data_IF_315208972240
#
_entry.id   IF_315208972240
#
_cell.length_a   1.000
_cell.length_b   1.000
_cell.length_c   1.000
_cell.angle_alpha   90.00
_cell.angle_beta   90.00
_cell.angle_gamma   90.00
#
_symmetry.space_group_name_H-M   'P 1'
#
loop_
_entity.id
_entity.type
_entity.pdbx_description
1 polymer ?
#
# COMPACT_ATOMS: atom_id res chain seq x y z
N UNK A 1 -2.38 4.40 -17.32
CA UNK A 1 -0.71 3.90 -17.24
C UNK A 1 -0.44 2.49 -18.01
N UNK A 2 0.26 2.33 -18.78
CA UNK A 2 0.85 1.50 -19.77
C UNK A 2 2.17 0.76 -18.59
N UNK A 3 2.01 -0.74 -18.84
CA UNK A 3 3.29 -0.79 -17.79
C UNK A 3 4.89 -1.05 -18.59
N UNK A 4 5.66 -0.38 -18.32
CA UNK A 4 7.11 -0.64 -18.63
C UNK A 4 7.74 -1.76 -17.98
N UNK A 5 8.28 -2.37 -18.79
CA UNK A 5 9.28 -3.95 -19.25
C UNK A 5 10.52 -3.45 -18.19
N UNK A 6 11.11 -2.31 -18.64
CA UNK A 6 12.49 -1.90 -17.82
C UNK A 6 12.38 -1.20 -16.84
N UNK A 7 10.77 -0.83 -16.09
CA UNK A 7 10.71 -0.51 -15.13
C UNK A 7 9.97 -1.60 -13.73
N UNK A 8 10.28 -2.88 -14.23
CA UNK A 8 9.77 -4.32 -13.95
C UNK A 8 7.92 -4.03 -13.18
N UNK A 9 7.35 -3.32 -13.89
CA UNK A 9 5.85 -3.12 -13.51
C UNK A 9 5.03 -4.24 -13.55
N UNK A 10 4.75 -4.55 -12.61
CA UNK A 10 3.46 -6.02 -12.99
C UNK A 10 2.68 -5.94 -11.87
N UNK A 11 1.52 -5.52 -12.48
CA UNK A 11 0.63 -4.49 -11.58
C UNK A 11 0.20 -6.13 -10.83
N UNK A 12 -0.61 -6.05 -9.67
CA UNK A 12 -0.92 -6.69 -8.88
C UNK A 12 -2.74 -7.25 -9.19
N UNK A 13 -3.34 -8.64 -9.39
CA UNK A 13 -4.72 -8.40 -9.52
C UNK A 13 -5.60 -9.10 -8.70
N UNK A 14 -4.83 -9.90 -7.96
CA UNK A 14 -5.11 -11.19 -7.15
C UNK A 14 -5.37 -10.26 -5.75
N UNK A 15 -7.11 -9.95 -5.30
CA UNK A 15 -7.29 -9.74 -4.13
C UNK A 15 -7.37 -10.63 -2.95
N UNK A 16 -6.77 -11.95 -3.23
CA UNK A 16 -6.68 -12.62 -1.91
C UNK A 16 -4.85 -12.17 -1.43
N UNK A 17 -4.06 -12.46 -2.55
CA UNK A 17 -2.50 -11.74 -2.31
C UNK A 17 -3.11 -10.90 -1.36
N UNK A 18 -3.35 -9.64 -2.00
CA UNK A 18 -3.63 -7.76 -1.37
C UNK A 18 -3.87 -8.03 0.05
N UNK A 19 -5.18 -9.28 0.34
CA UNK A 19 -5.97 -9.01 1.74
C UNK A 19 -4.54 -9.31 2.86
N UNK A 20 -3.92 -10.68 1.91
CA UNK A 20 -3.03 -11.62 2.78
C UNK A 20 -2.07 -10.34 3.30
N UNK A 21 -1.49 -9.71 2.36
CA UNK A 21 -0.07 -8.36 2.94
C UNK A 21 -1.07 -7.18 3.09
N UNK A 22 -1.91 -7.12 3.77
CA UNK A 22 -2.52 -6.30 4.58
C UNK A 22 -2.64 -6.72 5.59
N UNK A 23 -3.51 -7.68 5.90
CA UNK A 23 -3.68 -8.45 7.24
C UNK A 23 -2.08 -8.52 8.12
N UNK A 24 -1.05 -9.22 6.99
CA UNK A 24 0.59 -9.41 7.69
C UNK A 24 0.95 -8.12 7.85
N UNK A 25 0.70 -7.00 7.53
CA UNK A 25 1.50 -5.35 7.81
C UNK A 25 0.70 -5.08 9.10
N UNK A 26 -0.27 -5.43 10.10
CA UNK A 26 -0.87 -5.16 11.22
C UNK A 26 -1.01 -3.90 11.54
N UNK A 27 -1.42 -3.49 10.43
CA UNK A 27 -2.02 -1.60 10.28
C UNK A 27 -2.88 -1.57 11.75
N UNK A 28 -2.48 -0.38 12.42
CA UNK A 28 -3.02 0.32 13.23
C UNK A 28 -3.68 1.94 13.11
N UNK A 29 -4.67 2.09 13.22
CA UNK A 29 -5.52 3.80 13.05
C UNK A 29 -5.16 4.17 13.89
N UNK A 30 -4.70 4.02 15.31
CA UNK A 30 -4.72 4.30 16.34
C UNK A 30 -5.71 4.98 17.24
N UNK A 31 -6.91 4.05 16.79
CA UNK A 31 -8.18 4.75 17.36
C UNK A 31 -8.83 3.34 18.43
N UNK A 32 -7.96 2.64 18.62
CA UNK A 32 -8.50 1.53 19.59
C UNK A 32 -7.95 1.77 20.77
N UNK A 33 -6.79 2.50 21.23
CA UNK A 33 -6.37 2.49 22.32
C UNK A 33 -5.40 3.93 22.58
N UNK A 34 -5.79 5.52 23.24
CA UNK A 34 -5.21 6.33 23.47
C UNK A 34 -3.79 6.43 23.15
N UNK A 35 -2.92 5.44 23.60
CA UNK A 35 -1.44 5.19 23.30
C UNK A 35 -1.40 4.77 22.23
N UNK A 36 -1.84 4.42 21.48
CA UNK A 36 -1.74 3.63 20.19
C UNK A 36 -1.42 4.70 18.85
N UNK A 37 -0.84 4.33 18.01
CA UNK A 37 0.28 5.24 17.27
C UNK A 37 -0.14 5.13 15.67
N UNK A 38 -1.19 5.50 15.29
CA UNK A 38 -1.64 5.55 13.46
C UNK A 38 -0.50 5.22 12.85
N UNK A 39 0.18 3.84 12.27
CA UNK A 39 1.07 3.27 11.32
C UNK A 39 1.04 4.16 10.26
N UNK A 40 2.46 4.53 9.91
CA UNK A 40 3.05 5.59 9.12
C UNK A 40 3.72 4.48 7.72
N UNK A 41 3.14 3.73 7.03
CA UNK A 41 3.63 2.95 5.53
C UNK A 41 4.64 3.92 4.38
N UNK A 42 5.78 2.93 4.27
CA UNK A 42 6.49 3.72 2.74
C UNK A 42 6.42 2.51 1.96
N UNK A 43 5.33 3.06 1.13
CA UNK A 43 5.39 2.29 -0.37
C UNK A 43 6.08 2.56 -1.29
N UNK A 44 7.02 0.93 -2.02
CA UNK A 44 7.82 1.51 -2.90
C UNK A 44 7.38 0.77 -4.28
N UNK A 45 6.98 2.26 -4.75
CA UNK A 45 6.30 1.70 -6.58
C UNK A 45 4.90 1.06 -6.25
N UNK A 46 3.74 2.04 -5.83
CA UNK A 46 2.51 1.72 -5.80
C UNK A 46 1.80 1.43 -6.99
N UNK A 47 2.27 2.38 -8.25
CA UNK A 47 2.27 1.71 -9.67
C UNK A 47 0.52 2.18 -9.92
N UNK A 48 -0.24 1.26 -9.88
CA UNK A 48 -1.99 1.98 -10.15
C UNK A 48 -2.41 1.85 -8.66
N UNK A 49 -2.01 2.07 -7.70
CA UNK A 49 -2.28 2.09 -6.19
C UNK A 49 -3.28 0.78 -5.61
N UNK A 50 -3.02 -0.15 -5.92
CA UNK A 50 -4.01 -1.40 -5.57
C UNK A 50 -3.82 -1.36 -3.94
N UNK A 51 -2.54 -1.57 -3.68
CA UNK A 51 -1.97 -2.06 -2.52
C UNK A 51 -2.09 -0.59 -1.55
N UNK A 52 -1.68 0.66 -2.13
CA UNK A 52 -2.23 1.81 -1.43
C UNK A 52 -3.63 1.99 -1.32
N UNK A 53 -4.18 1.75 -1.65
CA UNK A 53 -6.23 1.99 -1.32
C UNK A 53 -6.39 1.33 -0.52
N UNK A 54 -5.94 -0.45 -0.21
CA UNK A 54 -6.09 -1.25 0.64
C UNK A 54 -5.60 -0.49 2.07
N UNK A 55 -4.33 -0.27 1.73
CA UNK A 55 -3.83 0.57 3.00
C UNK A 55 -4.37 1.51 3.76
N UNK A 56 -4.54 2.61 2.57
CA UNK A 56 -5.18 3.45 3.40
C UNK A 56 -6.78 2.92 3.72
N UNK A 57 -7.46 1.55 3.47
CA UNK A 57 -8.91 1.77 3.99
C UNK A 57 -8.56 1.07 5.22
N UNK A 58 -7.67 0.91 5.22
CA UNK A 58 -6.96 0.11 7.11
C UNK A 58 -6.49 1.16 8.21
N UNK A 59 -6.93 2.25 7.31
CA UNK A 59 -6.30 3.51 8.26
C UNK A 59 -4.53 3.53 8.44
N UNK A 60 -3.82 3.33 6.96
CA UNK A 60 -2.63 4.03 7.56
C UNK A 60 -2.67 5.03 7.22
N UNK A 61 -1.48 5.72 7.33
CA UNK A 61 -0.73 6.92 6.92
C UNK A 61 -0.08 6.49 5.57
N UNK A 62 0.22 6.97 4.35
CA UNK A 62 0.98 6.07 2.77
C UNK A 62 1.57 7.62 3.04
N UNK A 63 2.72 6.95 2.57
CA UNK A 63 3.92 7.58 1.80
C UNK A 63 4.73 6.81 0.89
N UNK A 64 3.84 7.68 -0.67
CA UNK A 64 4.35 6.28 -1.81
C UNK A 64 5.79 6.61 -2.62
N UNK A 65 6.53 5.96 -3.20
CA UNK A 65 7.66 6.87 -3.70
C UNK A 65 7.63 5.85 -5.03
N UNK A 66 7.12 6.85 -6.28
CA UNK A 66 6.71 5.94 -7.54
C UNK A 66 8.56 6.88 -8.78
N UNK A 67 8.75 5.53 -9.48
CA UNK A 67 10.04 6.07 -10.03
C UNK A 67 8.97 6.16 -11.78
N UNK A 68 8.14 5.59 -12.07
CA UNK A 68 7.84 6.54 -13.45
C UNK A 68 6.92 7.19 -13.28
N UNK A 69 7.54 8.51 -13.93
CA UNK A 69 7.26 9.81 -14.11
C UNK A 69 6.07 10.20 -14.45
N UNK A 70 5.06 9.34 -14.95
CA UNK A 70 3.86 9.35 -15.70
C UNK A 70 2.79 9.30 -14.75
#
# INVERSE_FOLDING_TARGET
MFAKKSLGQNFLKSKAALRAMVTAAKISDGDENPTDQKSTVLEIGPGKGELTEALLEQGANVIAIEKDDR
#
